data_IF_234061026459
#
_entry.id   IF_234061026459
#
_cell.length_a   1.000
_cell.length_b   1.000
_cell.length_c   1.000
_cell.angle_alpha   90.00
_cell.angle_beta   90.00
_cell.angle_gamma   90.00
#
_symmetry.space_group_name_H-M   'P 1'
#
loop_
_entity.id
_entity.type
_entity.pdbx_description
1 polymer ?
#
# COMPACT_ATOMS: atom_id res chain seq x y z
N UNK A 1 4.10 9.63 -30.61
CA UNK A 1 4.27 10.69 -29.07
C UNK A 1 4.87 9.59 -28.18
N UNK A 2 6.98 9.17 -28.26
CA UNK A 2 6.96 8.86 -26.90
C UNK A 2 5.73 8.30 -25.79
N UNK A 3 5.67 7.05 -25.26
CA UNK A 3 5.02 6.32 -24.09
C UNK A 3 6.29 6.50 -23.09
N UNK A 4 6.73 7.70 -23.00
CA UNK A 4 7.40 8.09 -21.67
C UNK A 4 6.33 8.06 -20.66
N UNK A 5 5.99 7.27 -19.81
CA UNK A 5 4.97 6.95 -18.59
C UNK A 5 5.57 8.29 -17.58
N UNK A 6 4.78 9.62 -17.74
CA UNK A 6 5.62 10.56 -16.20
C UNK A 6 5.49 9.48 -15.39
N UNK A 7 6.85 9.08 -14.78
CA UNK A 7 6.53 8.11 -13.53
C UNK A 7 7.15 9.05 -12.67
N UNK A 8 7.52 10.55 -13.00
CA UNK A 8 8.10 11.83 -11.67
C UNK A 8 7.08 11.33 -10.33
N UNK A 9 5.99 11.64 -10.14
CA UNK A 9 5.16 11.59 -9.23
C UNK A 9 5.55 10.29 -8.44
N UNK A 10 5.39 8.97 -8.75
CA UNK A 10 5.65 7.89 -8.21
C UNK A 10 7.14 7.60 -8.04
N UNK A 11 8.17 7.88 -8.52
CA UNK A 11 9.56 7.97 -7.96
C UNK A 11 9.54 9.21 -7.37
N UNK A 12 9.28 10.21 -6.68
CA UNK A 12 9.06 11.21 -5.74
C UNK A 12 8.20 10.80 -4.78
N UNK A 13 7.50 9.85 -4.90
CA UNK A 13 6.66 9.43 -3.57
C UNK A 13 7.31 8.03 -3.12
N UNK A 14 8.59 7.72 -3.99
CA UNK A 14 9.36 6.42 -3.67
C UNK A 14 10.73 6.89 -2.78
N UNK A 15 11.50 7.90 -3.10
CA UNK A 15 12.47 8.32 -2.68
C UNK A 15 11.80 8.95 -1.44
N UNK A 16 10.89 9.83 -1.07
CA UNK A 16 10.34 9.80 -0.28
C UNK A 16 10.15 9.08 1.06
N UNK A 17 9.48 7.80 0.64
CA UNK A 17 8.91 6.92 1.70
C UNK A 17 10.45 6.07 1.53
N UNK A 18 11.03 5.92 1.14
CA UNK A 18 12.62 5.77 1.44
C UNK A 18 13.72 6.26 2.45
N UNK A 19 13.29 7.87 2.15
CA UNK A 19 14.22 8.87 2.82
C UNK A 19 13.38 8.65 4.35
N UNK A 20 11.90 8.75 4.53
CA UNK A 20 11.50 8.41 6.04
C UNK A 20 11.63 6.87 6.23
N UNK A 21 11.68 6.41 5.84
CA UNK A 21 11.94 5.02 6.38
C UNK A 21 13.78 5.17 6.65
N UNK A 22 14.47 5.67 6.01
CA UNK A 22 16.12 5.22 6.41
C UNK A 22 16.50 6.20 7.06
N UNK A 23 16.07 7.57 7.02
CA UNK A 23 16.37 8.94 8.40
C UNK A 23 15.79 8.52 9.27
N UNK A 24 14.51 7.75 9.41
CA UNK A 24 13.65 7.79 10.71
C UNK A 24 13.79 6.58 11.22
N UNK A 25 13.89 5.22 10.41
CA UNK A 25 13.59 4.12 10.99
C UNK A 25 14.06 3.67 12.50
N UNK A 26 15.47 4.22 12.84
CA UNK A 26 15.59 3.88 13.65
C UNK A 26 15.36 4.89 14.97
N UNK A 27 14.83 5.91 14.94
CA UNK A 27 13.87 6.64 15.52
C UNK A 27 12.28 6.86 15.89
N UNK A 28 12.27 6.21 14.34
CA UNK A 28 10.75 6.31 14.20
C UNK A 28 9.99 5.04 15.16
N UNK A 29 10.55 5.06 16.20
CA UNK A 29 9.73 4.12 17.39
C UNK A 29 8.43 5.07 18.22
N UNK A 30 7.22 5.19 17.56
CA UNK A 30 6.31 5.03 18.10
C UNK A 30 5.20 6.76 17.81
N UNK A 31 6.09 7.54 16.57
CA UNK A 31 5.30 8.76 16.01
C UNK A 31 3.85 8.48 15.21
N UNK A 32 3.03 8.56 15.16
CA UNK A 32 1.97 8.99 14.57
C UNK A 32 1.93 10.04 13.44
N UNK A 33 3.05 10.69 14.26
CA UNK A 33 3.20 12.24 13.67
C UNK A 33 4.45 12.16 12.03
N UNK A 34 4.63 10.78 11.80
CA UNK A 34 5.33 10.44 10.64
C UNK A 34 3.96 10.01 9.64
N UNK A 35 3.50 9.47 9.63
CA UNK A 35 1.86 9.47 8.78
C UNK A 35 1.37 10.74 8.48
N UNK A 36 0.89 11.76 9.41
CA UNK A 36 0.85 13.23 9.60
C UNK A 36 1.38 13.73 8.45
N UNK A 37 2.75 13.72 8.87
CA UNK A 37 3.81 14.28 8.16
C UNK A 37 4.19 13.24 6.67
N UNK A 38 3.94 12.25 6.46
CA UNK A 38 3.64 12.29 4.75
C UNK A 38 2.50 12.37 4.01
N UNK A 39 1.31 11.96 5.01
CA UNK A 39 0.24 13.20 4.52
C UNK A 39 0.43 13.99 4.26
N UNK A 40 0.63 14.94 5.71
CA UNK A 40 0.63 16.38 4.92
C UNK A 40 1.65 16.89 3.65
N UNK A 41 2.65 16.21 3.62
CA UNK A 41 4.07 16.42 2.37
C UNK A 41 3.42 15.62 1.19
N UNK A 42 2.62 14.66 0.94
CA UNK A 42 1.73 14.56 -0.33
C UNK A 42 0.98 15.21 -0.11
N UNK A 43 0.13 16.16 0.34
CA UNK A 43 -1.36 17.29 0.40
C UNK A 43 -0.17 18.07 -0.28
N UNK A 44 1.10 18.52 0.69
CA UNK A 44 1.31 19.83 -0.13
C UNK A 44 2.05 19.76 -1.45
N UNK A 45 2.66 18.77 -1.49
CA UNK A 45 3.26 18.52 -2.90
C UNK A 45 1.74 18.59 -3.99
N UNK A 46 0.43 17.83 -3.90
CA UNK A 46 -0.56 17.75 -4.49
C UNK A 46 -1.32 19.51 -4.83
N UNK A 47 -0.90 20.13 -3.53
CA UNK A 47 -1.42 21.36 -3.46
C UNK A 47 -0.62 22.29 -4.06
N UNK A 48 0.69 22.14 -4.15
CA UNK A 48 2.01 23.31 -4.79
C UNK A 48 1.99 23.01 -5.99
N UNK A 49 1.41 21.65 -6.51
CA UNK A 49 2.54 21.40 -7.79
C UNK A 49 1.34 22.14 -9.15
N UNK A 50 0.83 22.75 -8.96
CA UNK A 50 0.00 24.02 -10.25
C UNK A 50 0.90 25.28 -9.92
N UNK A 51 0.89 25.17 -8.46
CA UNK A 51 1.81 26.75 -8.61
C UNK A 51 3.74 26.33 -9.46
N UNK A 52 3.77 25.49 -9.29
CA UNK A 52 5.12 25.21 -9.28
C UNK A 52 5.84 24.62 -11.37
N UNK A 53 4.53 24.17 -11.92
CA UNK A 53 4.04 23.68 -13.11
C UNK A 53 4.01 24.87 -13.74
N UNK A 54 3.46 25.53 -13.82
CA UNK A 54 3.21 27.35 -13.74
C UNK A 54 4.41 27.86 -14.26
N UNK A 55 5.32 27.95 -12.96
CA UNK A 55 6.49 28.96 -13.19
C UNK A 55 7.13 28.27 -14.14
N UNK A 56 7.25 27.25 -14.52
CA UNK A 56 7.91 26.49 -15.77
C UNK A 56 8.68 25.59 -15.05
N UNK A 57 9.48 25.30 -13.97
CA UNK A 57 9.96 24.75 -12.59
C UNK A 57 9.85 23.17 -13.32
N UNK A 58 8.62 22.59 -13.81
CA UNK A 58 8.95 21.16 -13.91
C UNK A 58 9.11 20.95 -15.62
N UNK A 59 9.26 21.95 -16.44
CA UNK A 59 9.59 22.17 -18.05
C UNK A 59 8.28 22.13 -18.75
N UNK A 60 9.00 23.05 -19.65
CA UNK A 60 7.39 23.21 -20.84
C UNK A 60 6.43 22.81 -20.71
N UNK A 61 6.39 21.36 -20.95
CA UNK A 61 5.49 20.32 -20.82
C UNK A 61 4.00 20.72 -19.88
N UNK A 62 5.20 20.57 -18.75
CA UNK A 62 4.19 20.81 -17.48
C UNK A 62 3.38 22.10 -17.40
N UNK A 63 3.91 23.24 -17.44
CA UNK A 63 3.55 24.46 -17.94
C UNK A 63 1.81 24.39 -19.05
N UNK A 64 2.52 24.12 -20.00
CA UNK A 64 1.18 24.06 -20.65
C UNK A 64 0.22 23.07 -20.33
N UNK A 65 0.69 22.15 -20.17
CA UNK A 65 -0.77 20.86 -19.88
C UNK A 65 -1.25 21.74 -18.19
N UNK A 66 -0.39 22.36 -17.76
CA UNK A 66 -1.39 22.89 -16.31
C UNK A 66 -2.07 24.24 -16.62
N UNK A 67 -1.43 24.98 -17.48
CA UNK A 67 -2.59 26.44 -18.10
C UNK A 67 -3.41 25.84 -18.90
N UNK A 68 -3.62 24.57 -19.55
CA UNK A 68 -4.83 23.90 -20.42
C UNK A 68 -5.68 23.60 -19.42
N UNK A 69 -5.25 22.94 -17.92
CA UNK A 69 -6.01 21.94 -16.83
C UNK A 69 -6.66 23.23 -16.23
N UNK A 70 -6.09 24.41 -15.84
CA UNK A 70 -6.73 25.64 -15.43
C UNK A 70 -7.20 26.61 -16.23
N UNK A 71 -7.08 26.48 -17.62
CA UNK A 71 -8.55 27.19 -18.50
C UNK A 71 -9.83 26.35 -18.62
N UNK A 72 -9.83 25.40 -17.78
CA UNK A 72 -10.86 24.02 -18.00
C UNK A 72 -10.84 23.63 -16.58
N UNK A 73 -11.03 24.07 -15.45
CA UNK A 73 -11.30 24.75 -13.97
C UNK A 73 -10.97 22.99 -13.45
N UNK A 74 -9.96 22.34 -14.49
CA UNK A 74 -9.82 20.92 -14.17
C UNK A 74 -8.62 20.46 -13.45
N UNK A 75 -8.91 19.39 -12.22
CA UNK A 75 -8.06 19.04 -11.59
C UNK A 75 -7.10 18.24 -12.50
N UNK A 76 -5.70 18.30 -12.13
CA UNK A 76 -4.45 18.10 -12.94
C UNK A 76 -4.87 16.49 -12.53
N UNK A 77 -5.11 15.84 -11.54
CA UNK A 77 -4.91 14.28 -11.11
C UNK A 77 -6.06 13.33 -11.92
N UNK A 78 -7.09 13.94 -12.44
CA UNK A 78 -8.08 13.50 -13.36
C UNK A 78 -7.65 13.76 -14.47
N UNK A 79 -7.42 15.29 -15.02
CA UNK A 79 -6.59 15.74 -16.23
C UNK A 79 -5.72 14.83 -16.96
N UNK A 80 -5.10 14.25 -16.17
CA UNK A 80 -3.55 13.39 -16.44
C UNK A 80 -4.21 11.77 -16.44
N UNK A 81 -5.03 11.55 -15.87
CA UNK A 81 -5.72 10.06 -15.87
C UNK A 81 -7.66 10.23 -16.10
N UNK A 82 -7.81 10.87 -17.16
CA UNK A 82 -9.57 10.59 -18.15
C UNK A 82 -10.17 9.44 -18.01
N UNK A 83 -9.24 8.44 -18.05
CA UNK A 83 -9.49 6.86 -17.62
C UNK A 83 -10.11 6.78 -16.19
N UNK A 84 -9.89 7.52 -15.47
CA UNK A 84 -10.64 7.04 -13.96
C UNK A 84 -11.99 7.78 -13.98
N UNK A 85 -12.34 9.09 -14.82
CA UNK A 85 -13.77 9.60 -14.49
C UNK A 85 -14.45 8.64 -15.40
N UNK A 86 -13.47 7.98 -16.35
CA UNK A 86 -14.60 7.55 -17.45
C UNK A 86 -14.88 6.20 -16.97
N UNK A 87 -14.17 5.10 -16.21
CA UNK A 87 -14.64 3.66 -15.84
C UNK A 87 -15.55 3.89 -14.64
N UNK A 88 -15.25 5.52 -13.87
CA UNK A 88 -16.34 5.25 -12.47
C UNK A 88 -17.66 5.57 -13.52
N UNK A 89 -17.65 6.63 -14.36
CA UNK A 89 -19.28 6.91 -14.96
C UNK A 89 -19.75 5.60 -15.11
N UNK A 90 -19.37 5.02 -15.99
CA UNK A 90 -19.48 3.34 -16.65
C UNK A 90 -20.12 2.53 -15.43
N UNK A 91 -19.14 2.51 -14.46
CA UNK A 91 -19.45 1.46 -13.27
C UNK A 91 -20.33 1.99 -12.60
N UNK A 92 -20.77 3.07 -12.36
CA UNK A 92 -22.28 3.53 -11.67
C UNK A 92 -23.45 3.29 -12.54
N UNK A 93 -22.60 3.58 -14.13
CA UNK A 93 -24.38 3.58 -15.40
C UNK A 93 -24.77 2.06 -15.33
N UNK A 94 -23.67 1.42 -15.00
CA UNK A 94 -24.20 0.01 -15.02
C UNK A 94 -24.03 -1.11 -13.58
N UNK A 95 -24.68 -0.42 -12.69
CA UNK A 95 -24.78 -1.22 -11.26
C UNK A 95 -26.50 -1.71 -11.06
N UNK A 96 -26.62 -2.64 -10.56
CA UNK A 96 -25.59 -3.69 -9.65
C UNK A 96 -24.86 -4.68 -9.91
N UNK A 97 -24.54 -4.97 -11.57
CA UNK A 97 -24.22 -6.28 -11.94
C UNK A 97 -22.86 -5.99 -12.31
N UNK A 98 -23.15 -5.08 -12.57
CA UNK A 98 -21.59 -4.49 -13.88
C UNK A 98 -21.65 -4.85 -15.00
N UNK A 99 -20.72 -4.21 -16.28
CA UNK A 99 -20.91 -4.87 -17.83
C UNK A 99 -20.90 -6.44 -17.90
N UNK A 100 -19.55 -7.04 -17.14
CA UNK A 100 -18.63 -8.10 -17.40
C UNK A 100 -17.42 -7.80 -18.27
N UNK A 101 -16.34 -8.80 -18.04
CA UNK A 101 -15.00 -9.32 -18.60
C UNK A 101 -15.62 -9.36 -20.11
N UNK A 102 -14.87 -7.80 -20.77
CA UNK A 102 -14.54 -7.87 -21.72
C UNK A 102 -15.74 -7.62 -22.62
N UNK A 103 -16.83 -7.04 -21.96
CA UNK A 103 -18.21 -7.13 -23.14
C UNK A 103 -17.92 -5.66 -23.34
N UNK A 104 -18.45 -4.84 -24.95
CA UNK A 104 -18.12 -4.26 -25.24
C UNK A 104 -19.76 -3.07 -24.79
N UNK A 105 -18.93 -1.79 -25.13
CA UNK A 105 -20.15 -0.78 -24.94
C UNK A 105 -20.46 -0.01 -26.10
N UNK A 106 -22.28 0.20 -26.06
CA UNK A 106 -22.41 0.87 -27.47
C UNK A 106 -21.80 2.31 -27.42
N UNK A 107 -22.06 2.96 -28.62
CA UNK A 107 -21.53 4.33 -28.91
C UNK A 107 -22.30 4.89 -28.30
N UNK A 108 -23.31 4.81 -27.78
CA UNK A 108 -23.88 5.90 -27.00
C UNK A 108 -23.47 6.18 -25.32
N UNK A 109 -23.16 4.92 -24.89
CA UNK A 109 -22.84 5.28 -23.75
C UNK A 109 -21.53 5.62 -23.44
N UNK A 110 -20.49 4.90 -24.73
CA UNK A 110 -19.19 5.19 -25.24
C UNK A 110 -19.39 6.73 -24.72
N UNK A 111 -19.94 7.54 -25.62
CA UNK A 111 -19.92 9.05 -25.95
C UNK A 111 -20.65 10.01 -24.75
N UNK A 112 -22.19 9.24 -24.07
CA UNK A 112 -21.97 9.79 -22.78
C UNK A 112 -20.84 9.85 -21.58
N UNK A 113 -20.21 8.75 -21.82
CA UNK A 113 -19.10 8.47 -20.46
C UNK A 113 -17.99 9.68 -20.69
N UNK A 114 -17.80 9.62 -22.45
CA UNK A 114 -17.00 10.85 -23.28
C UNK A 114 -17.19 11.96 -22.59
N UNK A 115 -18.24 12.74 -22.91
CA UNK A 115 -19.01 14.02 -22.17
C UNK A 115 -18.65 14.18 -20.71
N UNK A 116 -18.41 13.11 -20.14
CA UNK A 116 -18.73 13.01 -18.69
C UNK A 116 -17.05 13.40 -18.12
N UNK A 117 -16.25 12.39 -18.94
CA UNK A 117 -14.70 12.93 -18.67
C UNK A 117 -14.68 14.40 -19.36
N UNK A 118 -15.29 14.76 -20.23
CA UNK A 118 -14.79 16.36 -20.33
C UNK A 118 -15.34 17.07 -19.73
N UNK A 119 -16.54 17.16 -19.00
CA UNK A 119 -16.97 17.73 -17.93
C UNK A 119 -16.08 18.18 -16.40
N UNK A 120 -14.90 17.58 -16.80
CA UNK A 120 -14.24 17.45 -14.99
C UNK A 120 -12.56 17.78 -16.30
N UNK A 121 -12.49 17.42 -17.21
CA UNK A 121 -11.04 17.82 -17.87
C UNK A 121 -10.86 18.51 -18.97
N UNK A 122 -12.01 19.26 -19.56
CA UNK A 122 -12.47 19.92 -20.59
C UNK A 122 -12.50 19.15 -21.59
N UNK A 123 -12.14 20.06 -23.18
CA UNK A 123 -12.19 19.16 -24.12
C UNK A 123 -11.13 18.11 -24.50
N UNK A 124 -11.43 16.89 -25.27
CA UNK A 124 -10.64 15.84 -25.08
C UNK A 124 -10.13 15.83 -26.69
N UNK A 125 -8.68 15.63 -27.24
CA UNK A 125 -8.26 16.37 -28.07
C UNK A 125 -8.26 14.37 -28.47
N UNK A 126 -8.40 14.71 -30.34
CA UNK A 126 -8.97 13.34 -30.96
C UNK A 126 -7.91 11.75 -30.81
N UNK A 127 -6.81 11.97 -30.14
CA UNK A 127 -5.76 11.22 -30.07
C UNK A 127 -6.20 10.55 -28.62
N UNK A 128 -6.79 11.32 -27.52
CA UNK A 128 -7.05 11.04 -26.06
C UNK A 128 -8.53 10.05 -26.33
N UNK A 129 -9.03 10.31 -27.44
CA UNK A 129 -10.43 9.91 -27.53
C UNK A 129 -10.23 8.74 -28.02
N UNK A 130 -9.20 8.18 -28.62
CA UNK A 130 -9.18 7.34 -29.69
C UNK A 130 -8.43 6.48 -28.01
N UNK A 131 -7.64 6.59 -27.23
CA UNK A 131 -7.13 5.97 -26.44
C UNK A 131 -8.16 5.85 -25.32
N UNK A 132 -9.03 6.72 -24.92
CA UNK A 132 -10.03 6.32 -23.87
C UNK A 132 -10.86 4.99 -24.66
N UNK A 133 -11.27 5.56 -25.94
CA UNK A 133 -12.53 4.67 -26.09
C UNK A 133 -11.91 3.28 -27.00
N UNK A 134 -10.34 2.84 -27.02
CA UNK A 134 -9.67 1.80 -27.17
C UNK A 134 -9.74 1.56 -28.80
N UNK A 135 -9.78 2.56 -29.48
CA UNK A 135 -9.62 2.62 -31.21
C UNK A 135 -11.03 2.12 -31.81
N UNK A 136 -11.25 3.08 -32.90
CA UNK A 136 -12.37 2.86 -33.79
C UNK A 136 -12.31 1.11 -33.84
N UNK A 137 -11.89 0.10 -33.96
CA UNK A 137 -11.99 -1.18 -34.48
C UNK A 137 -13.46 -1.39 -33.96
N UNK A 138 -14.20 -1.24 -35.29
CA UNK A 138 -15.30 -1.40 -35.64
C UNK A 138 -16.61 -2.41 -34.80
N UNK A 139 -15.99 -3.65 -34.01
CA UNK A 139 -16.55 -4.33 -33.26
C UNK A 139 -16.48 -4.06 -31.90
N UNK A 140 -15.51 -3.73 -31.06
CA UNK A 140 -16.13 -3.26 -29.93
C UNK A 140 -15.18 -2.04 -29.30
N UNK A 141 -16.31 -1.03 -29.81
CA UNK A 141 -16.04 0.25 -28.89
C UNK A 141 -15.44 0.22 -27.37
N UNK A 142 -14.05 -0.12 -27.02
CA UNK A 142 -13.87 0.11 -26.20
C UNK A 142 -13.92 1.07 -24.81
N UNK A 143 -13.64 0.54 -23.50
CA UNK A 143 -13.54 1.24 -22.96
C UNK A 143 -12.09 1.25 -22.04
N UNK A 144 -11.53 2.20 -21.19
CA UNK A 144 -9.78 1.58 -20.73
C UNK A 144 -10.26 1.30 -19.65
N UNK A 145 -10.06 0.42 -19.24
CA UNK A 145 -9.81 -0.04 -17.72
C UNK A 145 -8.57 0.44 -17.43
N UNK A 146 -9.00 1.12 -15.92
CA UNK A 146 -7.99 2.02 -15.11
C UNK A 146 -7.32 1.65 -14.00
N UNK A 147 -8.15 1.65 -13.08
CA UNK A 147 -7.46 0.81 -11.41
C UNK A 147 -8.02 -0.96 -11.62
N UNK A 148 -7.58 -1.13 -10.53
CA UNK A 148 -8.18 -2.50 -10.27
C UNK A 148 -9.50 -2.44 -9.33
N UNK A 149 -9.39 -1.75 -8.11
CA UNK A 149 -10.50 -1.55 -7.42
C UNK A 149 -11.78 -1.03 -8.51
N UNK A 150 -11.70 0.04 -9.34
CA UNK A 150 -12.79 0.51 -9.81
C UNK A 150 -13.29 -0.37 -11.19
N UNK A 151 -11.94 -0.91 -11.83
CA UNK A 151 -12.85 -1.78 -12.74
C UNK A 151 -12.68 -3.12 -12.29
N UNK A 152 -12.84 -3.37 -11.08
CA UNK A 152 -13.53 -4.83 -10.39
C UNK A 152 -14.66 -4.07 -10.30
N UNK A 153 -15.35 -3.13 -9.97
CA UNK A 153 -16.70 -2.85 -9.94
C UNK A 153 -17.47 -2.46 -11.19
N UNK A 154 -16.50 -1.94 -12.31
CA UNK A 154 -16.79 -1.41 -13.82
C UNK A 154 -17.60 -3.35 -13.98
N UNK A 155 -16.79 -3.97 -14.01
CA UNK A 155 -16.90 -5.63 -14.71
C UNK A 155 -17.72 -6.77 -13.66
N UNK A 156 -17.92 -6.39 -12.30
CA UNK A 156 -18.68 -7.23 -11.30
C UNK A 156 -19.85 -6.23 -10.50
N UNK A 157 -19.84 -5.52 -10.21
CA UNK A 157 -21.18 -4.43 -10.17
C UNK A 157 -20.59 -4.72 -8.35
N UNK A 158 -21.64 -4.69 -7.48
CA UNK A 158 -21.78 -4.42 -6.47
C UNK A 158 -20.82 -5.91 -5.83
N UNK A 159 -20.87 -7.14 -6.58
CA UNK A 159 -20.12 -7.92 -6.13
C UNK A 159 -18.75 -7.88 -6.07
N UNK A 160 -18.30 -6.66 -6.58
CA UNK A 160 -16.78 -6.38 -6.21
C UNK A 160 -16.17 -6.07 -5.00
N UNK A 161 -17.74 -5.13 -4.37
CA UNK A 161 -17.21 -4.32 -2.95
C UNK A 161 -17.05 -5.02 -1.76
N UNK A 162 -17.41 -6.22 -1.35
CA UNK A 162 -17.19 -6.88 -0.39
C UNK A 162 -15.43 -7.55 -0.45
N UNK A 163 -14.93 -7.37 -1.29
CA UNK A 163 -13.45 -7.68 -1.49
C UNK A 163 -12.94 -6.76 -1.33
N UNK A 164 -12.97 -5.38 -1.81
CA UNK A 164 -12.47 -4.35 -1.85
C UNK A 164 -12.42 -3.70 -0.35
N UNK A 165 -13.72 -3.78 0.53
CA UNK A 165 -14.00 -3.07 1.75
C UNK A 165 -13.09 -4.17 2.52
N UNK A 166 -13.05 -5.61 2.18
CA UNK A 166 -12.34 -6.11 3.34
C UNK A 166 -10.71 -5.70 2.99
N UNK A 167 -10.13 -5.92 1.97
CA UNK A 167 -8.66 -5.70 1.47
C UNK A 167 -8.61 -4.33 1.93
N UNK A 168 -8.82 -3.51 2.01
CA UNK A 168 -9.02 -1.81 2.50
C UNK A 168 -8.93 -1.95 3.76
N UNK A 169 -10.03 -3.07 4.78
CA UNK A 169 -9.92 -2.76 6.01
C UNK A 169 -8.61 -3.75 6.55
N UNK A 170 -7.90 -4.63 5.25
CA UNK A 170 -7.13 -5.06 6.26
C UNK A 170 -5.52 -4.29 5.64
N UNK A 171 -5.89 -3.37 4.77
CA UNK A 171 -4.31 -2.58 4.42
C UNK A 171 -4.61 -1.43 5.67
N UNK A 172 -5.66 -0.45 5.79
CA UNK A 172 -5.53 0.26 6.86
C UNK A 172 -5.20 -0.15 8.13
N UNK A 173 -5.66 -1.68 8.76
CA UNK A 173 -5.74 -2.48 9.66
C UNK A 173 -3.74 -2.86 10.01
N UNK A 174 -3.20 -3.05 8.47
CA UNK A 174 -1.62 -3.25 8.56
C UNK A 174 -1.04 -1.78 8.51
N UNK A 175 -1.33 -0.62 8.39
CA UNK A 175 -0.89 0.65 8.49
C UNK A 175 -1.14 0.96 10.19
N UNK A 176 -1.90 0.73 10.92
CA UNK A 176 -2.16 0.70 12.14
C UNK A 176 -1.36 -0.16 13.05
N UNK A 177 -1.14 -1.53 12.61
CA UNK A 177 0.09 -2.19 13.12
C UNK A 177 1.24 -1.73 13.29
N UNK A 178 1.83 -1.01 11.40
CA UNK A 178 2.96 -0.32 11.46
C UNK A 178 3.36 1.00 12.48
N UNK A 179 2.14 1.64 12.92
CA UNK A 179 1.77 2.41 13.71
C UNK A 179 2.28 2.31 14.79
N UNK A 180 1.57 1.13 15.60
CA UNK A 180 1.27 0.52 16.65
C UNK A 180 2.74 -0.21 16.99
N UNK A 181 3.30 -0.04 16.33
CA UNK A 181 5.22 -1.41 16.10
C UNK A 181 4.83 -2.45 16.44
N UNK A 182 3.58 -2.83 15.93
CA UNK A 182 3.30 -4.72 15.12
C UNK A 182 4.04 -5.41 14.49
N UNK A 183 4.57 -4.92 13.09
CA UNK A 183 4.86 -5.73 12.61
C UNK A 183 6.45 -5.56 12.67
N UNK A 184 6.76 -6.85 12.19
CA UNK A 184 8.12 -6.89 12.08
C UNK A 184 9.28 -6.61 11.03
N UNK A 185 8.61 -6.07 9.83
CA UNK A 185 9.38 -5.04 9.01
C UNK A 185 8.30 -3.93 8.86
N UNK A 186 8.47 -2.73 9.63
CA UNK A 186 7.48 -1.66 9.52
C UNK A 186 7.43 -0.87 8.17
N UNK A 187 9.05 -0.88 8.08
CA UNK A 187 9.25 -0.07 6.59
C UNK A 187 8.60 -0.36 5.35
N UNK A 188 9.07 -1.86 5.11
CA UNK A 188 8.48 -2.64 4.23
C UNK A 188 7.10 -2.80 3.98
N UNK A 189 6.56 -3.11 5.25
CA UNK A 189 5.14 -3.01 5.41
C UNK A 189 4.36 -1.93 4.94
N UNK A 190 4.60 -0.75 5.25
CA UNK A 190 4.48 0.08 5.19
C UNK A 190 4.52 0.73 3.58
N UNK A 191 5.82 0.64 2.94
CA UNK A 191 5.66 0.99 1.69
C UNK A 191 4.79 0.22 0.79
N UNK A 192 4.79 -1.01 1.12
CA UNK A 192 4.14 -1.76 0.27
C UNK A 192 2.46 -1.83 0.40
N UNK A 193 2.00 -1.57 1.58
CA UNK A 193 0.56 -0.74 1.92
C UNK A 193 0.47 0.47 0.82
N UNK A 194 0.85 1.17 0.95
CA UNK A 194 0.97 2.53 0.19
C UNK A 194 1.04 2.52 -1.35
N UNK A 195 1.86 1.60 -1.59
CA UNK A 195 1.73 1.44 -3.04
C UNK A 195 1.27 0.43 -3.60
N UNK A 196 0.30 -0.59 -2.43
CA UNK A 196 -0.74 -0.87 -2.88
C UNK A 196 -2.25 -0.03 -3.40
N UNK A 197 -2.26 0.45 -2.19
CA UNK A 197 -3.50 1.24 -1.98
C UNK A 197 -3.52 2.41 -3.22
N UNK A 198 -2.32 2.65 -3.69
CA UNK A 198 -1.84 3.92 -4.96
C UNK A 198 -2.39 2.89 -6.24
N UNK A 199 -1.42 1.54 -6.39
CA UNK A 199 -1.83 0.92 -7.44
C UNK A 199 -3.04 0.25 -7.99
N UNK A 200 -4.19 0.17 -7.00
CA UNK A 200 -5.54 -0.27 -6.39
C UNK A 200 -6.55 0.45 -7.15
N UNK A 201 -5.78 2.05 -6.98
CA UNK A 201 -7.02 3.14 -6.79
C UNK A 201 -6.66 3.99 -8.68
N UNK A 202 -5.33 4.21 -8.72
CA UNK A 202 -4.85 5.21 -9.34
C UNK A 202 -4.26 4.64 -10.81
N UNK A 203 -3.69 2.96 -10.43
CA UNK A 203 -2.46 2.52 -11.27
C UNK A 203 -3.26 1.88 -12.44
N UNK A 204 -2.69 2.26 -13.65
CA UNK A 204 -3.29 1.25 -14.93
C UNK A 204 -3.22 -0.29 -14.43
N UNK A 205 -4.05 -0.86 -14.72
CA UNK A 205 -4.62 -2.40 -14.88
C UNK A 205 -2.99 -3.40 -15.28
N UNK A 206 -2.19 -3.79 -14.73
CA UNK A 206 -1.28 -4.66 -15.75
C UNK A 206 -0.75 -6.01 -14.14
N UNK A 207 -0.03 -7.26 -14.64
CA UNK A 207 0.40 -8.22 -14.22
C UNK A 207 0.83 -7.65 -12.77
N UNK A 208 1.86 -6.56 -12.54
CA UNK A 208 2.69 -5.90 -11.79
C UNK A 208 1.68 -5.40 -10.22
N UNK A 209 0.25 -4.72 -10.95
CA UNK A 209 -0.27 -4.17 -9.95
C UNK A 209 -1.08 -5.32 -8.81
N UNK A 210 -1.44 -6.59 -9.54
CA UNK A 210 -1.99 -7.75 -8.78
C UNK A 210 -0.85 -8.59 -7.26
N UNK A 211 0.41 -8.67 -8.02
CA UNK A 211 1.64 -8.68 -7.39
C UNK A 211 1.78 -7.83 -6.26
N UNK A 212 1.81 -6.87 -6.60
CA UNK A 212 1.67 -5.62 -5.68
C UNK A 212 0.78 -5.97 -4.49
N UNK A 213 -0.44 -6.19 -4.61
CA UNK A 213 -1.93 -6.34 -3.74
C UNK A 213 -1.31 -7.32 -3.22
N UNK A 214 -1.36 -8.96 -3.79
CA UNK A 214 -1.02 -10.02 -3.14
C UNK A 214 0.30 -9.50 -2.13
N UNK A 215 1.13 -8.85 -2.18
CA UNK A 215 2.40 -9.08 -1.03
C UNK A 215 2.05 -8.21 -0.20
N UNK A 216 1.30 -6.54 -0.48
CA UNK A 216 0.97 -5.96 0.71
C UNK A 216 -0.04 -6.69 1.60
N UNK A 217 -0.91 -7.19 1.09
CA UNK A 217 -1.92 -8.74 1.96
C UNK A 217 -1.20 -9.48 2.57
N UNK A 218 -0.52 -9.96 2.01
CA UNK A 218 0.81 -10.87 2.86
C UNK A 218 1.67 -10.23 3.69
N UNK A 219 2.45 -9.57 3.51
CA UNK A 219 3.04 -8.81 4.92
C UNK A 219 1.86 -8.43 6.17
N UNK A 220 0.75 -7.86 5.60
CA UNK A 220 -0.37 -7.21 6.80
C UNK A 220 -0.74 -8.94 7.83
N UNK A 221 -0.94 -9.77 6.98
CA UNK A 221 -1.14 -11.20 7.45
C UNK A 221 -0.09 -11.60 7.88
N UNK A 222 1.14 -11.34 7.70
CA UNK A 222 2.18 -12.05 8.65
C UNK A 222 2.54 -11.20 10.02
N UNK A 223 2.17 -9.81 9.72
CA UNK A 223 2.10 -9.27 10.72
C UNK A 223 0.68 -8.98 11.69
N UNK A 224 0.04 -9.25 11.09
CA UNK A 224 -1.06 -9.89 12.14
C UNK A 224 -1.05 -11.18 12.94
N UNK A 225 -0.34 -11.69 12.49
CA UNK A 225 0.17 -13.56 13.44
C UNK A 225 0.96 -13.50 13.71
N UNK A 226 1.93 -13.15 13.82
CA UNK A 226 3.11 -12.70 14.32
C UNK A 226 2.69 -12.54 16.15
N UNK A 227 1.74 -12.07 16.49
CA UNK A 227 0.86 -11.59 17.88
C UNK A 227 0.83 -12.93 18.66
N UNK A 228 0.04 -13.99 17.75
CA UNK A 228 -0.28 -14.98 18.32
C UNK A 228 0.76 -16.02 19.15
N UNK A 229 1.60 -15.76 18.59
CA UNK A 229 3.36 -16.83 18.44
C UNK A 229 3.98 -16.19 20.25
N UNK A 230 3.80 -14.43 20.34
CA UNK A 230 4.51 -13.79 21.27
C UNK A 230 3.36 -14.54 22.69
N UNK A 231 2.46 -14.87 22.94
CA UNK A 231 1.46 -15.33 24.02
C UNK A 231 2.14 -16.61 25.06
N UNK A 232 2.74 -16.96 24.35
CA UNK A 232 3.57 -18.63 25.17
C UNK A 232 3.14 -18.11 26.13
N UNK A 233 2.47 -18.82 27.37
CA UNK A 233 2.23 -18.50 28.67
C UNK A 233 3.33 -18.55 29.82
N UNK A 234 4.19 -17.54 30.56
CA UNK A 234 5.38 -17.60 31.43
C UNK A 234 4.98 -18.52 32.18
N UNK A 235 4.05 -19.08 32.55
CA UNK A 235 3.74 -20.13 33.52
C UNK A 235 4.05 -21.19 33.22
N UNK A 236 4.97 -21.64 32.12
CA UNK A 236 5.81 -22.64 31.82
C UNK A 236 7.10 -22.66 31.84
N UNK A 237 7.58 -21.06 31.52
CA UNK A 237 8.75 -20.87 32.13
C UNK A 237 9.19 -20.97 33.48
N UNK A 238 8.17 -20.47 34.61
CA UNK A 238 7.84 -20.99 35.74
C UNK A 238 8.54 -21.84 36.53
N UNK A 239 7.47 -23.24 35.77
CA UNK A 239 7.50 -24.40 36.15
C UNK A 239 8.67 -25.15 35.94
N UNK A 240 9.64 -24.48 35.11
CA UNK A 240 10.75 -25.12 34.58
C UNK A 240 12.66 -24.46 35.37
N UNK A 241 11.95 -23.47 35.98
CA UNK A 241 12.82 -22.62 37.22
C UNK A 241 13.34 -23.47 38.17
N UNK A 242 11.93 -24.13 38.69
CA UNK A 242 11.93 -24.74 39.91
C UNK A 242 12.69 -26.66 40.07
N UNK A 243 12.85 -26.94 38.53
CA UNK A 243 13.74 -28.36 39.05
C UNK A 243 14.90 -28.51 38.41
N UNK A 244 15.75 -27.40 38.39
CA UNK A 244 17.38 -27.28 38.74
C UNK A 244 17.37 -27.44 40.16
N UNK A 245 17.09 -28.77 40.81
CA UNK A 245 17.79 -29.00 41.85
C UNK A 245 19.33 -28.69 41.56
N UNK A 246 20.07 -27.95 43.13
CA UNK A 246 21.97 -27.85 43.20
C UNK A 246 21.92 -29.57 43.56
N UNK A 247 22.64 -30.54 42.79
CA UNK A 247 23.50 -31.44 43.28
C UNK A 247 24.24 -31.18 44.46
N UNK A 248 23.80 -30.73 45.78
CA UNK A 248 25.25 -29.85 46.85
C UNK A 248 24.09 -30.76 48.21
N UNK A 249 24.20 -31.46 48.49
CA UNK A 249 24.38 -32.12 50.04
C UNK A 249 24.23 -33.11 50.47
N UNK A 250 24.81 -33.99 49.78
CA UNK A 250 24.89 -35.41 50.25
C UNK A 250 26.25 -35.76 51.37
N UNK A 251 27.15 -35.14 51.21
CA UNK A 251 28.26 -35.48 51.51
C UNK A 251 28.77 -35.56 53.01
N UNK A 252 28.18 -35.16 53.86
CA UNK A 252 28.61 -34.25 55.20
C UNK A 252 28.05 -34.89 56.22
N UNK A 253 27.68 -36.45 56.81
CA UNK A 253 26.89 -36.97 57.32
C UNK A 253 27.88 -37.94 57.70
N UNK A 254 28.67 -38.40 57.85
CA UNK A 254 29.66 -39.22 58.50
C UNK A 254 30.94 -39.50 58.57
N UNK A 255 31.93 -38.72 59.34
CA UNK A 255 32.75 -39.66 59.69
C UNK A 255 33.68 -38.51 61.38
N UNK A 256 32.45 -38.62 62.74
CA UNK A 256 33.27 -38.91 63.79
C UNK A 256 33.67 -39.97 64.49
N UNK A 257 34.46 -39.92 64.82
CA UNK A 257 35.29 -40.88 65.54
C UNK A 257 36.31 -41.53 65.21
N UNK A 258 37.43 -42.23 65.15
CA UNK A 258 38.06 -42.56 66.60
C UNK A 258 39.53 -42.46 66.76
N UNK A 259 40.02 -42.38 68.20
CA UNK A 259 41.53 -43.14 68.56
C UNK A 259 43.03 -42.49 68.43
N UNK A 260 43.01 -41.22 69.05
CA UNK A 260 44.59 -41.69 69.43
C UNK A 260 45.04 -43.05 69.71
N UNK A 261 46.05 -43.12 69.41
CA UNK A 261 47.07 -44.23 69.58
C UNK A 261 48.69 -43.83 69.46
N UNK A 262 49.24 -43.73 70.25
CA UNK A 262 51.16 -43.16 69.71
C UNK A 262 52.15 -44.20 69.75
N UNK A 263 52.78 -43.92 69.00
CA UNK A 263 54.20 -44.56 68.06
C UNK A 263 55.57 -43.50 68.74
N UNK A 264 56.32 -44.33 69.64
CA UNK A 264 57.77 -44.34 70.17
C UNK A 264 58.17 -44.03 68.86
N UNK A 265 59.32 -42.69 68.75
CA UNK A 265 60.80 -43.24 68.81
C UNK A 265 61.13 -43.84 67.13
N UNK A 266 62.77 -43.17 66.91
CA UNK A 266 63.65 -43.43 66.48
C UNK A 266 64.49 -42.18 66.36
N UNK A 267 65.60 -41.69 66.71
CA UNK A 267 66.90 -40.39 66.05
C UNK A 267 67.10 -39.90 67.45
#
# INVERSE_FOLDING_TARGET
>A
MSRIYDNRFQTALFILAAIVVILLGSRLQGRSGILLLLAGLTAAMYLFYPAVAISGALGERAQAQQIRDNANDASFLLSIRKELPMTAYLAGSNLPTGIGSYSAIDIEQSGRALTFVESFTGPTERSEVVYLTGGLEASTLGYKAHSQAFSAILFAGLLAIPFWLWAGFKLLGGITNVCARRSPVPGLTFYMITLALWDTLFSPMNANTHLTLGFALFLVLLALNSRKSSSVPLVAKAARKGSRGTPESLDNASNLMDCHVPTMYRG
#
